data_IF_447531700315
#
_entry.id   IF_447531700315
#
_cell.length_a   1.000
_cell.length_b   1.000
_cell.length_c   1.000
_cell.angle_alpha   90.00
_cell.angle_beta   90.00
_cell.angle_gamma   90.00
#
_symmetry.space_group_name_H-M   'P 1'
#
loop_
_entity.id
_entity.type
_entity.pdbx_description
1 polymer ?
#
# COMPACT_ATOMS: atom_id res chain seq x y z
N UNK A 1 -25.36 -2.31 -2.46
CA UNK A 1 -24.08 -3.67 -2.20
C UNK A 1 -23.30 -2.16 -2.55
N UNK A 2 -22.29 -2.49 -1.83
CA UNK A 2 -20.60 -1.58 -1.90
C UNK A 2 -19.79 -1.81 -2.72
N UNK A 3 -19.76 -1.64 -3.44
CA UNK A 3 -18.70 -1.83 -4.91
C UNK A 3 -16.80 -2.20 -3.96
N UNK A 4 -16.50 -3.15 -4.57
CA UNK A 4 -15.61 -3.45 -4.33
C UNK A 4 -14.39 -4.36 -5.18
N UNK A 5 -13.00 -3.67 -5.16
CA UNK A 5 -12.15 -4.63 -6.30
C UNK A 5 -11.59 -5.71 -5.91
N UNK A 6 -11.74 -6.51 -6.65
CA UNK A 6 -10.49 -7.89 -6.37
C UNK A 6 -9.69 -8.10 -7.19
N UNK A 7 -8.65 -8.63 -6.94
CA UNK A 7 -7.03 -9.18 -7.89
C UNK A 7 -7.58 -8.96 -8.72
N UNK A 8 -8.46 -9.73 -9.94
CA UNK A 8 -8.67 -9.97 -11.43
C UNK A 8 -8.89 -8.34 -11.70
N UNK A 9 -10.18 -7.92 -11.16
CA UNK A 9 -10.20 -6.15 -11.55
C UNK A 9 -9.21 -5.32 -11.81
N UNK A 10 -8.73 -5.22 -10.55
CA UNK A 10 -7.10 -4.24 -10.29
C UNK A 10 -6.33 -4.62 -11.36
N UNK A 11 -6.07 -5.75 -11.69
CA UNK A 11 -4.83 -6.56 -12.82
C UNK A 11 -5.41 -5.77 -14.21
N UNK A 12 -7.31 -5.99 -14.64
CA UNK A 12 -7.72 -6.04 -15.93
C UNK A 12 -7.39 -4.38 -16.10
N UNK A 13 -7.62 -3.48 -15.29
CA UNK A 13 -7.78 -1.43 -15.07
C UNK A 13 -5.99 -1.50 -15.16
N UNK A 14 -5.02 -1.88 -14.76
CA UNK A 14 -3.98 -1.56 -14.76
C UNK A 14 -3.48 -1.86 -16.20
N UNK A 15 -3.82 -3.09 -16.43
CA UNK A 15 -3.51 -3.62 -18.32
C UNK A 15 -4.23 -2.75 -19.00
N UNK A 16 -5.48 -2.03 -18.85
CA UNK A 16 -5.98 -1.02 -19.37
C UNK A 16 -5.25 0.44 -19.81
N UNK A 17 -4.11 0.68 -18.38
CA UNK A 17 -3.43 1.68 -18.75
C UNK A 17 -2.40 2.00 -19.36
N UNK A 18 -2.04 0.59 -18.70
CA UNK A 18 -0.63 -0.33 -19.90
C UNK A 18 -0.64 0.18 -21.20
N UNK A 19 -2.04 0.16 -22.14
CA UNK A 19 -2.47 0.23 -23.77
C UNK A 19 -1.74 2.07 -24.03
N UNK A 20 -2.05 3.14 -22.93
CA UNK A 20 -1.98 4.21 -23.11
C UNK A 20 -0.43 4.90 -22.66
N UNK A 21 0.44 3.95 -21.96
CA UNK A 21 1.31 4.37 -21.90
C UNK A 21 2.65 3.84 -22.31
N UNK A 22 3.47 5.25 -23.19
CA UNK A 22 4.59 4.98 -23.48
C UNK A 22 5.56 4.99 -23.12
N UNK A 23 6.00 4.93 -21.74
CA UNK A 23 7.00 5.21 -21.09
C UNK A 23 6.52 4.32 -20.17
N UNK A 24 7.79 3.59 -19.33
CA UNK A 24 7.68 2.58 -18.14
C UNK A 24 7.29 3.55 -16.97
N UNK A 25 6.67 3.15 -16.31
CA UNK A 25 5.92 3.28 -14.87
C UNK A 25 5.59 2.52 -13.75
N UNK A 26 6.30 2.79 -12.54
CA UNK A 26 6.70 1.86 -11.52
C UNK A 26 5.46 2.44 -10.65
N UNK A 27 4.78 1.09 -10.51
CA UNK A 27 2.84 1.04 -9.49
C UNK A 27 3.92 0.11 -8.49
N UNK A 28 3.95 0.55 -7.09
CA UNK A 28 3.89 -0.25 -5.88
C UNK A 28 2.85 -0.41 -5.21
N UNK A 29 2.07 -1.74 -5.13
CA UNK A 29 0.55 -1.52 -4.13
C UNK A 29 1.03 -1.16 -2.96
N UNK A 30 -0.17 -0.85 -2.32
CA UNK A 30 0.26 -0.08 -0.70
C UNK A 30 -1.18 -0.79 -0.29
N UNK A 31 -1.48 -0.42 1.15
CA UNK A 31 -2.37 -0.53 2.34
C UNK A 31 -3.62 -1.71 1.60
N UNK A 32 -4.87 -1.41 1.51
CA UNK A 32 -5.99 -2.33 1.53
C UNK A 32 -5.48 -3.82 0.00
N UNK A 33 -5.03 -2.26 -1.11
CA UNK A 33 -4.49 -2.85 -2.47
C UNK A 33 -3.63 -4.18 -2.28
N UNK A 34 -2.36 -3.82 -1.32
CA UNK A 34 -1.45 -4.69 -1.52
C UNK A 34 -2.17 -6.13 -0.62
N UNK A 35 -3.13 -5.89 0.55
CA UNK A 35 -3.36 -7.32 1.01
C UNK A 35 -4.33 -7.90 -0.07
N UNK A 36 -5.27 -7.36 -0.78
CA UNK A 36 -6.02 -7.99 -1.89
C UNK A 36 -5.32 -8.51 -3.05
N UNK A 37 -4.48 -8.01 -3.14
CA UNK A 37 -3.26 -8.81 -4.44
C UNK A 37 -2.39 -9.92 -3.55
N UNK A 38 -2.50 -9.91 -2.37
CA UNK A 38 -1.31 -10.97 -1.98
C UNK A 38 -2.38 -11.99 -1.33
N UNK A 39 -3.71 -11.48 -1.42
CA UNK A 39 -5.06 -12.78 -0.93
C UNK A 39 -5.12 -12.97 0.59
N UNK A 40 -4.53 -11.79 1.50
CA UNK A 40 -5.23 -11.68 3.11
C UNK A 40 -6.45 -10.98 3.00
N UNK A 41 -6.99 -10.62 1.74
CA UNK A 41 -8.01 -9.94 1.68
C UNK A 41 -8.99 -10.09 0.58
N UNK A 42 -9.87 -10.03 0.14
CA UNK A 42 -10.96 -10.49 -0.81
C UNK A 42 -11.26 -9.56 -1.89
N UNK A 43 -11.03 -8.73 -1.38
CA UNK A 43 -11.56 -7.15 -2.12
C UNK A 43 -10.97 -5.90 -1.29
N UNK A 44 -10.57 -4.52 -1.74
CA UNK A 44 -10.85 -3.66 -1.56
C UNK A 44 -11.61 -2.60 -1.90
N UNK A 45 -11.56 -1.21 -1.21
CA UNK A 45 -12.52 -0.35 -1.62
C UNK A 45 -11.90 0.31 -2.55
N UNK A 46 -10.83 1.09 -2.55
CA UNK A 46 -10.05 1.96 -3.15
C UNK A 46 -8.71 1.55 -3.88
N UNK A 47 -7.71 1.65 -4.70
CA UNK A 47 -7.14 1.24 -5.18
C UNK A 47 -5.55 2.17 -4.59
N UNK A 48 -4.68 1.36 -3.80
CA UNK A 48 -3.69 2.14 -3.31
C UNK A 48 -2.49 2.24 -3.95
N UNK A 49 -1.55 2.82 -4.83
CA UNK A 49 -0.19 2.40 -5.58
C UNK A 49 0.19 3.83 -5.19
N UNK A 50 1.84 3.30 -4.56
CA UNK A 50 3.00 4.57 -4.75
C UNK A 50 3.57 4.56 -5.98
N UNK A 51 3.80 5.56 -6.16
CA UNK A 51 5.06 5.61 -7.74
C UNK A 51 5.96 6.52 -7.08
N UNK A 52 7.21 5.48 -6.77
CA UNK A 52 8.23 6.07 -5.92
C UNK A 52 8.89 7.04 -6.69
N UNK A 53 9.58 7.09 -7.74
CA UNK A 53 10.14 7.92 -9.30
C UNK A 53 9.41 9.13 -9.71
N UNK A 54 9.48 10.43 -8.91
CA UNK A 54 8.85 11.50 -9.04
C UNK A 54 8.47 12.05 -10.63
N UNK A 55 9.18 11.48 -11.50
CA UNK A 55 8.94 11.77 -12.74
C UNK A 55 7.91 11.21 -13.26
N UNK A 56 8.03 9.43 -13.02
CA UNK A 56 7.04 8.86 -13.24
C UNK A 56 5.60 8.73 -12.48
N UNK A 57 5.64 9.48 -11.75
CA UNK A 57 4.48 10.30 -11.07
C UNK A 57 3.57 11.25 -11.74
N UNK A 58 4.39 12.29 -12.29
CA UNK A 58 4.11 13.21 -13.14
C UNK A 58 3.63 13.06 -14.53
N UNK A 59 4.48 12.04 -15.09
CA UNK A 59 3.53 11.14 -16.36
C UNK A 59 2.39 10.69 -16.37
N UNK A 60 2.59 9.63 -15.12
CA UNK A 60 1.24 8.83 -14.71
C UNK A 60 0.33 10.19 -15.10
N UNK A 61 -0.29 10.54 -14.18
CA UNK A 61 -0.96 11.83 -13.98
C UNK A 61 -1.53 12.46 -14.82
N UNK A 62 -0.31 12.92 -15.76
CA UNK A 62 -0.93 13.19 -16.89
C UNK A 62 -1.44 12.65 -17.90
N UNK A 63 -0.63 10.92 -17.89
CA UNK A 63 -2.00 10.43 -19.06
C UNK A 63 -3.45 9.71 -18.52
N UNK A 64 -3.37 9.84 -17.11
CA UNK A 64 -4.88 9.62 -16.40
C UNK A 64 -5.58 10.78 -16.59
N UNK A 65 -5.52 12.25 -16.55
CA UNK A 65 -6.24 13.07 -17.07
C UNK A 65 -6.54 13.57 -18.69
N UNK A 66 -5.80 12.99 -19.54
CA UNK A 66 -5.86 12.57 -20.55
C UNK A 66 -7.11 11.13 -20.67
N UNK A 67 -7.12 10.42 -19.71
CA UNK A 67 -8.24 9.20 -19.59
C UNK A 67 -9.69 9.45 -18.91
N UNK A 68 -9.48 10.91 -19.03
CA UNK A 68 -11.14 11.48 -18.09
C UNK A 68 -11.01 11.40 -16.90
N UNK A 69 -9.99 11.08 -15.78
CA UNK A 69 -9.79 10.31 -14.78
C UNK A 69 -9.60 12.18 -13.94
N UNK A 70 -10.07 12.91 -12.71
CA UNK A 70 -10.07 13.16 -11.58
C UNK A 70 -9.73 13.45 -10.62
N UNK A 71 -8.90 14.53 -10.64
CA UNK A 71 -8.51 14.33 -8.94
C UNK A 71 -9.78 14.59 -7.87
N UNK A 72 -10.18 13.92 -6.87
CA UNK A 72 -11.28 14.22 -5.98
C UNK A 72 -10.45 14.28 -4.43
N UNK A 73 -9.12 13.73 -3.93
CA UNK A 73 -8.47 13.86 -3.16
C UNK A 73 -7.59 14.78 -3.35
N UNK A 74 -6.47 14.67 -2.44
CA UNK A 74 -4.67 14.73 -2.82
C UNK A 74 -4.02 14.18 -3.53
N UNK A 75 -4.13 12.72 -3.06
CA UNK A 75 -3.91 11.37 -4.05
C UNK A 75 -4.70 11.18 -4.90
N UNK A 76 -6.22 11.09 -4.64
CA UNK A 76 -7.40 10.11 -4.68
C UNK A 76 -7.88 10.57 -6.59
N UNK A 77 -7.95 9.62 -7.48
CA UNK A 77 -8.54 9.95 -8.99
C UNK A 77 -9.49 9.06 -8.84
N UNK A 78 -10.67 9.49 -9.98
CA UNK A 78 -11.99 8.76 -10.28
C UNK A 78 -12.09 9.48 -11.82
N UNK A 79 -12.76 7.97 -12.07
CA UNK A 79 -13.17 8.43 -14.25
C UNK A 79 -14.62 8.47 -13.54
N UNK A 80 -15.55 9.56 -14.14
CA UNK A 80 -16.85 9.20 -14.75
C UNK A 80 -17.34 7.75 -14.91
N UNK A 81 -18.16 7.44 -14.16
CA UNK A 81 -19.00 5.70 -14.50
C UNK A 81 -18.29 4.86 -14.16
N UNK A 82 -16.94 4.96 -13.02
CA UNK A 82 -16.22 3.98 -12.02
C UNK A 82 -17.19 4.27 -10.61
N UNK A 83 -16.77 3.43 -9.92
CA UNK A 83 -17.54 3.27 -8.98
C UNK A 83 -16.34 3.19 -7.16
N UNK A 84 -15.34 3.03 -8.42
CA UNK A 84 -14.00 3.01 -6.84
C UNK A 84 -13.09 4.67 -7.59
N UNK A 85 -12.12 4.47 -6.69
CA UNK A 85 -11.56 5.52 -6.78
C UNK A 85 -9.87 4.40 -6.77
N UNK A 86 -8.73 5.72 -7.07
CA UNK A 86 -7.17 5.26 -7.47
C UNK A 86 -6.83 6.46 -6.32
N UNK A 87 -6.06 6.02 -5.42
CA UNK A 87 -5.35 6.71 -4.43
C UNK A 87 -3.54 6.71 -5.40
N UNK A 88 -3.24 7.66 -6.07
CA UNK A 88 -1.52 7.04 -6.42
C UNK A 88 -0.81 8.29 -5.52
N UNK A 89 -0.11 7.64 -4.53
CA UNK A 89 0.40 8.47 -3.97
C UNK A 89 2.19 8.58 -4.40
N UNK A 90 2.71 10.07 -4.22
CA UNK A 90 4.13 10.47 -4.81
C UNK A 90 5.18 10.36 -4.20
N UNK A 91 6.03 9.51 -4.45
CA UNK A 91 7.42 9.11 -3.89
C UNK A 91 7.30 8.08 -2.90
N UNK A 92 8.21 8.28 -1.50
CA UNK A 92 7.87 7.18 -0.44
C UNK A 92 7.10 7.37 0.53
N UNK A 93 5.89 8.11 0.24
CA UNK A 93 4.72 8.67 1.06
C UNK A 93 3.51 7.83 0.50
N UNK A 94 2.99 6.93 2.00
CA UNK A 94 1.59 6.95 2.06
C UNK A 94 0.55 7.18 2.96
N UNK A 95 -0.39 8.23 1.87
CA UNK A 95 -0.69 9.32 3.36
C UNK A 95 0.13 10.54 3.51
N UNK A 96 -0.20 10.10 5.30
CA UNK A 96 1.15 11.05 6.16
C UNK A 96 2.16 10.21 6.51
N UNK A 97 2.33 9.21 6.30
CA UNK A 97 3.63 8.18 6.05
C UNK A 97 4.84 8.52 5.19
N UNK A 98 5.87 8.68 5.58
CA UNK A 98 6.94 8.94 4.75
C UNK A 98 7.86 7.70 4.92
N UNK A 99 8.19 6.58 4.10
CA UNK A 99 9.12 5.55 4.28
C UNK A 99 10.07 5.78 4.77
N UNK A 100 10.76 4.94 5.50
CA UNK A 100 12.78 4.89 5.51
C UNK A 100 13.40 4.66 4.51
N UNK A 101 12.91 4.13 3.55
CA UNK A 101 13.47 3.72 1.90
C UNK A 101 12.77 4.13 1.27
N UNK A 102 13.12 4.04 -0.13
CA UNK A 102 12.02 3.88 -1.48
C UNK A 102 11.71 2.22 -1.79
N UNK A 103 11.08 2.38 -1.67
CA UNK A 103 9.82 1.23 -2.07
C UNK A 103 10.13 0.43 -3.39
N UNK A 104 11.24 0.38 -4.09
CA UNK A 104 11.87 0.46 -5.14
C UNK A 104 13.03 -0.26 -5.21
N UNK A 105 13.95 -0.57 -4.17
CA UNK A 105 15.03 -0.58 -3.07
C UNK A 105 15.28 -2.30 -3.01
N UNK A 106 15.97 -2.66 -3.38
CA UNK A 106 16.24 -4.42 -3.13
C UNK A 106 15.39 -4.91 -1.64
N UNK A 107 14.40 -5.60 -1.62
CA UNK A 107 13.82 -6.30 -0.71
C UNK A 107 13.25 -5.28 0.60
N UNK A 108 12.56 -4.00 -0.55
CA UNK A 108 11.31 -3.09 -0.14
C UNK A 108 10.05 -3.45 -0.80
N UNK A 109 10.04 -4.27 -1.87
CA UNK A 109 8.83 -4.56 -2.69
C UNK A 109 9.12 -6.09 -3.52
N UNK A 110 7.72 -7.05 -3.69
CA UNK A 110 7.79 -7.89 -4.61
C UNK A 110 7.37 -7.67 -5.79
N UNK A 111 7.28 -8.50 -6.78
CA UNK A 111 6.98 -8.52 -8.29
C UNK A 111 5.37 -8.89 -8.22
N UNK A 112 4.81 -8.34 -8.82
CA UNK A 112 3.38 -8.80 -9.23
C UNK A 112 3.04 -9.25 -10.16
N UNK A 113 3.57 -8.37 -10.94
CA UNK A 113 3.29 -8.40 -12.63
C UNK A 113 4.10 -7.20 -13.14
N UNK A 114 5.05 -7.93 -14.72
CA UNK A 114 5.40 -6.57 -15.49
C UNK A 114 4.50 -6.88 -16.47
N UNK A 115 4.13 -5.52 -17.21
CA UNK A 115 3.66 -4.98 -18.34
C UNK A 115 4.56 -4.37 -19.29
N UNK A 116 4.61 -4.51 -20.41
CA UNK A 116 4.96 -3.17 -21.32
C UNK A 116 6.14 -1.99 -21.39
N UNK A 117 4.84 -1.32 -20.26
CA UNK A 117 5.08 -0.01 -19.98
C UNK A 117 4.81 0.20 -18.54
N UNK A 118 4.28 -0.94 -17.54
CA UNK A 118 3.42 -0.56 -16.39
C UNK A 118 4.30 -1.75 -15.77
N UNK A 119 5.41 -1.64 -14.76
CA UNK A 119 5.69 -2.19 -13.47
C UNK A 119 5.05 -2.15 -12.25
N UNK A 120 4.47 -3.65 -11.72
CA UNK A 120 3.30 -3.39 -10.53
C UNK A 120 3.99 -4.42 -9.54
N UNK A 121 4.44 -3.76 -8.53
CA UNK A 121 5.31 -4.50 -7.65
C UNK A 121 4.39 -4.34 -6.14
N UNK A 122 4.74 -5.17 -5.15
CA UNK A 122 4.04 -4.84 -3.46
C UNK A 122 4.39 -4.69 -2.94
N UNK A 123 4.42 -3.53 -1.37
CA UNK A 123 5.21 -3.27 -0.65
C UNK A 123 5.45 -4.33 0.46
N UNK A 124 6.55 -4.28 0.77
CA UNK A 124 7.13 -5.31 1.56
C UNK A 124 6.08 -5.60 2.91
N UNK A 125 6.10 -6.44 3.70
CA UNK A 125 5.44 -6.90 4.80
C UNK A 125 5.45 -6.00 6.39
N UNK A 126 6.80 -5.19 6.42
CA UNK A 126 7.23 -4.45 7.47
C UNK A 126 7.08 -2.95 7.15
N UNK A 127 6.81 -2.80 5.64
CA UNK A 127 6.34 -1.56 5.52
C UNK A 127 4.65 -1.04 5.61
N UNK A 128 4.34 -2.35 4.80
CA UNK A 128 2.85 -2.92 4.48
C UNK A 128 1.88 -2.39 5.97
N UNK A 129 2.79 -3.21 7.23
CA UNK A 129 1.87 -3.26 8.64
C UNK A 129 2.75 -2.01 9.23
N UNK A 130 3.57 -1.20 9.18
CA UNK A 130 4.16 0.13 9.95
C UNK A 130 3.09 1.03 9.01
N UNK A 131 2.88 1.37 8.23
CA UNK A 131 2.28 2.47 7.33
C UNK A 131 0.54 2.25 7.93
N UNK A 132 0.31 1.01 8.24
CA UNK A 132 -1.18 0.79 9.08
C UNK A 132 -1.40 1.36 10.55
N UNK A 133 -0.01 0.84 10.97
CA UNK A 133 -0.04 1.29 12.38
C UNK A 133 0.27 2.79 12.64
N UNK A 134 0.76 3.28 11.90
CA UNK A 134 1.40 4.61 11.93
C UNK A 134 -0.13 5.30 11.71
N UNK A 135 -1.59 5.03 10.87
CA UNK A 135 -3.28 5.45 11.03
C UNK A 135 -3.67 4.52 12.58
N UNK A 136 -3.66 3.47 12.62
CA UNK A 136 -4.04 2.71 13.55
C UNK A 136 -5.91 2.55 14.22
N UNK A 137 -6.30 2.57 13.25
CA UNK A 137 -7.53 2.52 13.21
C UNK A 137 -7.87 0.75 13.32
N UNK A 138 -9.18 0.48 13.44
CA UNK A 138 -9.65 -0.73 13.85
C UNK A 138 -9.61 -1.73 13.09
N UNK A 139 -9.84 -1.24 11.92
CA UNK A 139 -9.79 -1.78 10.32
C UNK A 139 -8.11 -2.23 10.34
N UNK A 140 -6.85 -0.75 10.49
CA UNK A 140 -5.60 -1.27 10.23
C UNK A 140 -4.83 -2.45 11.30
N UNK A 141 -5.68 -2.58 12.30
CA UNK A 141 -5.02 -3.54 13.08
C UNK A 141 -5.60 -4.98 12.71
N UNK A 142 -6.89 -5.05 11.97
CA UNK A 142 -7.42 -6.26 11.48
C UNK A 142 -6.97 -6.68 10.21
N UNK A 143 -5.84 -5.66 9.42
CA UNK A 143 -5.67 -5.90 8.54
C UNK A 143 -4.03 -6.45 9.01
N UNK A 144 -3.54 -5.79 10.19
CA UNK A 144 -2.10 -5.82 10.47
C UNK A 144 -2.02 -7.57 10.47
N UNK A 145 -3.30 -8.34 11.86
CA UNK A 145 -3.64 -9.32 12.28
C UNK A 145 -3.16 -9.80 11.24
N UNK A 146 -4.53 -10.23 10.11
CA UNK A 146 -4.28 -10.80 8.68
C UNK A 146 -3.41 -11.30 8.33
N UNK A 147 -2.73 -10.18 8.20
CA UNK A 147 -1.24 -10.43 7.16
C UNK A 147 0.05 -11.16 8.19
N UNK A 148 0.03 -11.22 9.47
CA UNK A 148 0.94 -11.79 10.28
C UNK A 148 0.44 -13.24 10.12
N UNK A 149 -0.68 -13.21 10.22
CA UNK A 149 -1.34 -14.85 10.45
C UNK A 149 -0.96 -15.75 9.29
N UNK A 150 -0.91 -15.26 8.06
CA UNK A 150 -0.34 -15.64 6.83
C UNK A 150 1.23 -15.65 6.50
N UNK A 151 1.35 -14.45 7.00
CA UNK A 151 3.20 -14.26 7.06
C UNK A 151 3.69 -15.06 7.93
N UNK A 152 3.43 -15.44 8.95
CA UNK A 152 4.03 -15.88 10.49
C UNK A 152 5.05 -16.51 9.94
N UNK A 153 5.45 -17.56 9.31
CA UNK A 153 6.68 -17.83 8.97
C UNK A 153 7.56 -16.68 8.62
N UNK A 154 7.30 -15.80 7.95
CA UNK A 154 8.50 -14.68 7.00
C UNK A 154 8.44 -13.51 7.85
N UNK A 155 7.56 -13.41 8.60
CA UNK A 155 7.42 -11.92 9.88
C UNK A 155 7.92 -11.95 10.97
N UNK A 156 9.50 -11.71 11.06
CA UNK A 156 9.70 -11.79 12.15
C UNK A 156 9.63 -10.29 13.27
N UNK A 157 8.89 -10.57 14.15
CA UNK A 157 8.82 -9.79 14.99
C UNK A 157 9.29 -8.88 15.59
N UNK A 158 10.60 -9.26 16.12
CA UNK A 158 11.44 -8.29 16.75
C UNK A 158 11.86 -7.18 15.79
N UNK A 159 12.12 -7.21 14.25
CA UNK A 159 12.54 -6.72 13.20
C UNK A 159 11.50 -5.57 12.92
N UNK A 160 10.53 -6.17 12.89
CA UNK A 160 8.97 -5.15 12.54
C UNK A 160 9.04 -4.29 14.31
N UNK A 161 9.37 -4.53 15.14
CA UNK A 161 9.10 -3.45 16.03
C UNK A 161 10.70 -2.80 15.98
N UNK A 162 11.50 -3.22 15.75
CA UNK A 162 12.91 -2.16 15.30
C UNK A 162 12.28 -1.22 14.21
N UNK A 163 12.07 -1.87 12.78
CA UNK A 163 11.67 -0.64 11.92
C UNK A 163 10.53 0.13 12.56
N UNK A 164 9.41 -0.87 13.06
CA UNK A 164 8.35 0.55 13.28
C UNK A 164 8.88 1.52 13.94
N UNK A 165 9.57 1.37 15.63
CA UNK A 165 10.30 2.46 15.98
C UNK A 165 11.08 3.60 15.25
N UNK A 166 11.59 3.03 14.21
CA UNK A 166 12.72 3.69 13.21
C UNK A 166 11.84 4.56 12.89
N UNK A 167 10.89 4.02 11.87
CA UNK A 167 9.86 4.94 11.47
C UNK A 167 9.08 5.76 12.08
N UNK A 168 8.43 5.65 13.57
CA UNK A 168 8.23 6.78 14.21
C UNK A 168 9.11 7.68 14.67
N UNK A 169 10.43 7.37 14.92
CA UNK A 169 11.06 8.30 15.14
C UNK A 169 11.22 9.51 15.04
N UNK A 170 10.88 9.41 13.93
CA UNK A 170 10.90 10.79 12.37
C UNK A 170 9.47 11.41 12.91
N UNK A 171 8.54 10.91 13.01
CA UNK A 171 7.01 11.74 13.55
C UNK A 171 7.10 12.22 15.16
N UNK A 172 6.30 13.84 14.49
CA UNK A 172 6.28 14.80 15.83
C UNK A 172 5.34 13.80 16.49
N UNK A 173 4.29 12.85 16.13
CA UNK A 173 3.34 12.02 17.41
C UNK A 173 4.46 11.06 18.00
N UNK A 174 5.66 11.15 17.60
CA UNK A 174 6.09 9.50 18.72
C UNK A 174 5.29 9.16 19.58
N UNK A 175 5.00 9.81 20.20
CA UNK A 175 4.78 8.94 22.04
C UNK A 175 3.55 8.28 21.96
N UNK A 176 2.58 8.99 20.83
CA UNK A 176 1.09 8.42 20.62
C UNK A 176 1.21 7.34 19.76
N UNK A 177 2.26 7.41 18.74
CA UNK A 177 1.85 6.23 18.18
C UNK A 177 3.02 5.27 17.93
N UNK A 178 3.95 5.27 19.63
CA UNK A 178 4.46 3.81 20.03
C UNK A 178 3.13 2.49 20.84
N UNK A 179 1.84 3.91 21.42
CA UNK A 179 0.52 2.53 21.77
C UNK A 179 0.12 2.04 20.37
N UNK A 180 0.40 2.42 19.39
CA UNK A 180 -0.26 1.59 18.57
C UNK A 180 0.51 0.13 18.16
N UNK A 181 2.05 0.26 18.48
CA UNK A 181 2.19 -0.95 18.38
C UNK A 181 2.36 -1.65 19.38
N UNK A 182 2.37 -1.75 20.70
CA UNK A 182 2.19 -2.31 21.65
C UNK A 182 1.12 -3.08 22.13
N UNK A 183 0.15 -2.37 21.02
CA UNK A 183 -1.57 -2.70 21.35
C UNK A 183 -1.36 -3.67 20.11
N UNK A 184 -0.94 -3.18 18.95
CA UNK A 184 -0.63 -4.80 18.43
C UNK A 184 0.00 -6.01 18.75
N UNK A 185 1.27 -5.48 19.16
CA UNK A 185 1.73 -7.14 19.91
C UNK A 185 0.94 -7.76 21.33
N UNK A 186 -0.39 -7.14 21.50
CA UNK A 186 -0.78 -7.47 22.80
C UNK A 186 -2.15 -8.36 21.75
N UNK A 187 -2.34 -7.98 20.79
CA UNK A 187 -3.05 -8.76 19.64
C UNK A 187 -2.62 -10.20 19.32
N UNK A 188 -1.27 -9.99 18.96
CA UNK A 188 -0.37 -11.15 18.65
C UNK A 188 -0.28 -11.91 19.69
N UNK A 189 -0.08 -11.69 20.79
CA UNK A 189 -0.17 -12.75 21.89
C UNK A 189 -1.55 -13.15 22.32
N UNK A 190 -2.56 -12.35 21.97
CA UNK A 190 -3.98 -12.55 22.06
C UNK A 190 -4.13 -14.17 20.95
N UNK A 191 -3.29 -13.83 20.05
CA UNK A 191 -3.76 -14.69 18.72
C UNK A 191 -2.42 -16.23 18.71
N UNK A 192 -1.66 -15.92 19.41
CA UNK A 192 -0.72 -17.11 19.74
C UNK A 192 0.67 -17.03 18.77
N UNK A 193 0.31 -15.73 18.30
CA UNK A 193 1.31 -15.26 16.97
C UNK A 193 2.63 -14.81 17.44
N UNK A 194 2.55 -14.30 18.85
CA UNK A 194 3.73 -13.82 19.44
C UNK A 194 3.88 -13.95 20.78
N UNK A 195 4.80 -14.02 21.76
CA UNK A 195 5.45 -14.94 22.90
C UNK A 195 5.33 -13.66 23.95
#
# INVERSE_FOLDING_TARGET
MEYRLDKNRLLDTLGGWNRFLKRKVHLVACGGTAMTLIGVKFSTKDADFMTPIVSEHDYLIKQLKALGYKQVTGSGWKRNGEEFQFDIFRGNSIHTTELLASPLEEGKHSILKEFSHLYVGILNDYDLISSKLMRGTRVDFEDCLGLAEVRREEINIKRLIHHFHELVSYDVGEFRLKSNIDHFLELLRGKGLYD
#
